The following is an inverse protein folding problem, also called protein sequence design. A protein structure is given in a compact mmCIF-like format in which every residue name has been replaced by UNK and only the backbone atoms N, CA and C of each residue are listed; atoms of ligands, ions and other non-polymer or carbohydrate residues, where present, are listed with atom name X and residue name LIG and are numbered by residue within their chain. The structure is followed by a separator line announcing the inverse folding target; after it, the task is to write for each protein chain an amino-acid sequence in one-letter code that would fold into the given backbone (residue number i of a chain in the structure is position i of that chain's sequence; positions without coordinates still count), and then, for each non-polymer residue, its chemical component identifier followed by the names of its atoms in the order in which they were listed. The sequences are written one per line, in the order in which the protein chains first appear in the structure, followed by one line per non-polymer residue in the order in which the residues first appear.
data_IF_676259966729
#
_entry.id   IF_676259966729
#
_cell.length_a   1.000
_cell.length_b   1.000
_cell.length_c   1.000
_cell.angle_alpha   90.00
_cell.angle_beta   90.00
_cell.angle_gamma   90.00
#
_symmetry.space_group_name_H-M   'P 1'
#
loop_
_entity.id
_entity.type
_entity.pdbx_description
1 polymer ?
#
# COMPACT_ATOMS: atom_id res chain seq x y z
N UNK A 1 3.22 -2.20 19.47
CA UNK A 1 3.15 -1.49 18.61
C UNK A 1 3.79 -1.98 17.35
N UNK A 2 2.97 -2.02 16.24
CA UNK A 2 3.37 -1.95 14.91
C UNK A 2 4.15 -1.21 13.99
N UNK A 3 4.26 -0.61 13.71
CA UNK A 3 5.28 0.45 13.54
C UNK A 3 5.49 0.36 11.64
N UNK A 4 5.28 0.50 10.12
CA UNK A 4 6.40 0.75 9.19
C UNK A 4 6.01 1.98 8.52
N UNK A 5 6.85 2.07 6.93
CA UNK A 5 7.30 3.21 6.33
C UNK A 5 6.58 2.64 5.04
N UNK A 6 5.68 2.82 4.05
CA UNK A 6 5.71 2.84 3.23
C UNK A 6 7.12 3.59 1.95
N UNK A 7 7.65 2.30 1.75
CA UNK A 7 8.92 2.98 0.43
C UNK A 7 8.61 3.74 -0.26
N UNK A 8 7.43 3.34 -0.80
CA UNK A 8 7.04 5.27 -1.66
C UNK A 8 7.59 6.34 -1.33
N UNK A 9 7.27 6.17 0.22
CA UNK A 9 8.09 7.55 1.20
C UNK A 9 9.58 8.12 0.88
N UNK A 10 10.18 6.78 -0.47
CA UNK A 10 11.52 7.33 -0.62
C UNK A 10 11.94 7.12 -1.96
N UNK A 11 10.40 7.47 -3.18
CA UNK A 11 10.80 7.38 -4.20
C UNK A 11 11.53 8.08 -5.27
N UNK A 12 11.46 9.43 -4.59
CA UNK A 12 12.55 10.52 -5.44
C UNK A 12 13.75 10.02 -5.23
N UNK A 13 14.63 9.80 -3.84
CA UNK A 13 15.78 8.70 -3.78
C UNK A 13 15.98 7.68 -4.88
N UNK A 14 14.82 6.64 -4.67
CA UNK A 14 14.99 6.00 -5.77
C UNK A 14 14.89 6.26 -7.71
N UNK A 15 14.55 7.52 -7.86
CA UNK A 15 14.56 7.49 -8.99
C UNK A 15 15.72 8.37 -9.67
N UNK A 16 16.41 8.74 -8.54
CA UNK A 16 17.79 9.15 -8.52
C UNK A 16 18.75 7.92 -8.61
N UNK A 17 18.72 7.39 -7.99
CA UNK A 17 19.40 5.99 -7.81
C UNK A 17 20.28 5.68 -6.65
N UNK A 18 20.19 6.94 -5.73
CA UNK A 18 20.35 6.93 -4.60
C UNK A 18 19.56 5.70 -3.40
N UNK A 19 18.82 5.05 -3.60
CA UNK A 19 17.71 4.63 -3.02
C UNK A 19 17.91 3.06 -3.72
N UNK A 20 17.83 1.95 -3.20
CA UNK A 20 16.91 0.45 -3.38
C UNK A 20 16.60 -0.31 -1.90
N UNK A 21 15.66 -1.44 -2.20
CA UNK A 21 15.04 -2.05 -1.25
C UNK A 21 15.62 -2.82 -0.50
N UNK A 22 17.05 -2.58 -0.50
CA UNK A 22 18.30 -2.79 0.84
C UNK A 22 18.26 -1.30 1.40
N UNK A 23 18.52 -0.57 0.39
CA UNK A 23 18.51 0.46 1.58
C UNK A 23 16.94 0.58 2.33
N UNK A 24 16.31 0.82 1.60
CA UNK A 24 15.00 1.20 2.50
C UNK A 24 14.31 -0.50 3.95
N UNK A 25 15.07 -0.89 3.23
CA UNK A 25 15.48 -1.85 4.95
C UNK A 25 15.93 -1.50 5.86
N UNK A 26 17.30 -0.84 5.65
CA UNK A 26 18.32 0.08 6.37
C UNK A 26 17.33 1.00 7.12
N UNK A 27 17.02 1.93 6.21
CA UNK A 27 16.35 3.06 6.71
C UNK A 27 15.27 2.99 7.39
N UNK A 28 14.89 1.50 6.96
CA UNK A 28 12.87 1.03 8.39
C UNK A 28 13.60 0.66 9.63
N UNK A 29 14.98 -0.21 9.33
CA UNK A 29 15.38 -0.27 10.83
C UNK A 29 15.97 0.60 11.59
N UNK A 30 16.76 1.81 11.34
CA UNK A 30 17.10 2.98 11.46
C UNK A 30 16.27 3.63 12.33
N UNK A 31 15.09 3.60 11.60
CA UNK A 31 13.94 4.73 12.10
C UNK A 31 13.33 3.96 13.13
N UNK A 32 13.37 2.70 13.23
CA UNK A 32 12.76 2.28 14.42
C UNK A 32 11.70 1.48 13.94
N UNK A 33 11.21 0.99 12.45
CA UNK A 33 9.94 0.15 12.52
C UNK A 33 10.09 -1.42 12.67
N UNK A 34 9.25 -1.77 13.19
CA UNK A 34 9.21 -3.17 13.26
C UNK A 34 8.23 -4.23 12.46
N UNK A 35 8.03 -3.32 11.15
CA UNK A 35 8.21 -4.32 9.61
C UNK A 35 7.85 -3.28 8.65
N UNK A 36 8.12 -4.14 7.63
CA UNK A 36 8.42 -3.48 6.26
C UNK A 36 6.62 -2.93 5.75
N UNK A 37 6.75 -1.70 4.84
CA UNK A 37 5.56 -1.51 3.97
C UNK A 37 6.12 -1.40 2.81
N UNK A 38 5.62 -2.99 1.39
CA UNK A 38 6.57 -2.54 0.57
C UNK A 38 5.74 -2.29 -0.45
N UNK A 39 6.04 -0.84 -1.11
CA UNK A 39 5.87 -0.80 -2.20
C UNK A 39 6.23 -1.24 -3.93
N UNK A 40 5.64 -1.70 -4.43
CA UNK A 40 6.29 -2.65 -5.55
C UNK A 40 7.63 -1.84 -6.72
N UNK A 41 7.72 -0.76 -6.77
CA UNK A 41 8.32 0.57 -7.23
C UNK A 41 9.75 0.35 -6.73
N UNK A 42 9.98 -0.20 -5.78
CA UNK A 42 11.33 -0.53 -5.16
C UNK A 42 11.82 -1.78 -5.25
N UNK A 43 10.91 -2.94 -6.54
CA UNK A 43 11.20 -3.91 -7.15
C UNK A 43 11.69 -3.37 -8.54
N UNK A 44 12.08 -2.76 -9.02
CA UNK A 44 12.45 -2.20 -10.90
C UNK A 44 12.48 -3.31 -11.41
N UNK A 45 13.32 -4.25 -11.06
CA UNK A 45 13.93 -5.62 -12.04
C UNK A 45 12.61 -6.58 -12.00
N UNK A 46 11.54 -6.47 -11.26
CA UNK A 46 10.08 -7.51 -11.33
C UNK A 46 9.32 -6.67 -12.00
N UNK A 47 9.11 -5.32 -12.27
CA UNK A 47 8.34 -5.18 -12.65
C UNK A 47 8.49 -4.94 -14.55
N UNK A 48 6.58 -5.41 -14.68
CA UNK A 48 7.03 -5.41 -16.41
C UNK A 48 7.41 -3.94 -17.07
N UNK A 49 7.92 -4.03 -18.67
CA UNK A 49 8.41 -2.94 -19.33
C UNK A 49 6.83 -2.34 -19.74
N UNK A 50 6.70 -0.86 -19.09
CA UNK A 50 5.77 -0.15 -18.98
C UNK A 50 4.99 0.18 -20.88
N UNK A 51 5.99 0.24 -21.78
CA UNK A 51 5.69 0.05 -23.06
C UNK A 51 5.17 -1.62 -23.47
N UNK A 52 5.26 -3.10 -23.01
CA UNK A 52 4.72 -4.15 -23.39
C UNK A 52 3.24 -4.08 -23.45
N UNK A 53 2.87 -4.34 -24.64
CA UNK A 53 1.29 -4.88 -24.82
C UNK A 53 0.82 -5.42 -24.46
N UNK A 54 -0.58 -5.02 -23.66
CA UNK A 54 -1.35 -6.14 -23.07
C UNK A 54 -1.44 -7.56 -23.77
N UNK A 55 -1.37 -7.45 -24.39
CA UNK A 55 -1.98 -9.16 -25.04
C UNK A 55 -0.15 -10.15 -25.33
N UNK A 56 0.61 -9.12 -25.16
CA UNK A 56 2.20 -10.28 -24.57
C UNK A 56 2.27 -10.73 -23.13
N UNK A 57 1.14 -10.26 -22.16
CA UNK A 57 1.39 -10.93 -20.73
C UNK A 57 0.36 -12.03 -20.65
N UNK A 58 0.88 -12.87 -20.47
CA UNK A 58 0.29 -14.15 -20.80
C UNK A 58 0.42 -15.14 -19.52
N UNK A 59 -0.64 -15.60 -19.00
CA UNK A 59 0.01 -16.86 -17.73
C UNK A 59 1.07 -17.37 -17.45
N UNK A 60 2.28 -17.52 -18.11
CA UNK A 60 3.63 -17.75 -17.85
C UNK A 60 4.21 -16.34 -17.08
N UNK A 61 3.48 -15.21 -17.52
CA UNK A 61 4.18 -13.36 -16.89
C UNK A 61 4.11 -13.86 -15.26
N UNK A 62 2.88 -14.81 -14.52
CA UNK A 62 2.50 -14.61 -13.09
C UNK A 62 3.91 -15.56 -12.68
N UNK A 63 4.48 -16.67 -13.15
CA UNK A 63 5.77 -17.33 -13.31
C UNK A 63 6.88 -16.72 -12.82
N UNK A 64 7.74 -16.80 -11.49
CA UNK A 64 8.89 -16.44 -11.03
C UNK A 64 9.88 -17.31 -11.67
N UNK A 65 11.12 -16.83 -12.24
CA UNK A 65 12.00 -17.20 -12.58
C UNK A 65 12.97 -17.57 -11.24
N UNK A 66 14.35 -18.69 -11.59
CA UNK A 66 15.11 -18.58 -10.21
C UNK A 66 15.20 -17.46 -10.30
N UNK A 67 16.05 -16.85 -11.00
CA UNK A 67 17.03 -15.39 -10.67
C UNK A 67 15.74 -14.87 -10.16
N UNK A 68 14.63 -14.30 -10.44
CA UNK A 68 14.00 -13.62 -9.55
C UNK A 68 13.80 -14.37 -8.05
N UNK A 69 13.59 -15.39 -7.87
CA UNK A 69 13.40 -16.52 -6.36
C UNK A 69 14.59 -16.62 -5.56
N UNK A 70 15.85 -16.24 -6.46
CA UNK A 70 16.66 -15.68 -5.76
C UNK A 70 17.41 -14.05 -5.21
N UNK A 71 16.98 -13.26 -6.39
CA UNK A 71 16.79 -11.98 -6.08
C UNK A 71 15.94 -11.87 -4.26
N UNK A 72 14.51 -12.23 -4.70
CA UNK A 72 13.27 -12.83 -3.33
C UNK A 72 14.28 -12.70 -2.01
N UNK A 73 14.52 -14.06 -2.53
CA UNK A 73 15.39 -14.98 -1.07
C UNK A 73 16.76 -13.86 -0.58
N UNK A 74 17.30 -12.94 -1.42
CA UNK A 74 18.19 -12.15 -1.08
C UNK A 74 17.27 -11.17 0.11
N UNK A 75 16.21 -10.24 -0.95
CA UNK A 75 15.52 -9.26 0.08
C UNK A 75 14.90 -9.62 1.37
N UNK A 76 14.51 -10.96 1.54
CA UNK A 76 13.79 -11.45 2.40
C UNK A 76 15.19 -12.02 3.28
N UNK A 77 16.34 -11.91 3.41
CA UNK A 77 17.23 -12.51 4.28
C UNK A 77 17.48 -10.97 4.66
N UNK A 78 17.83 -10.53 3.86
CA UNK A 78 18.04 -8.64 4.31
C UNK A 78 17.06 -8.46 5.58
N UNK A 79 15.69 -8.34 5.23
CA UNK A 79 14.83 -7.86 6.31
C UNK A 79 14.83 -9.11 7.50
N UNK A 80 15.11 -10.33 7.44
CA UNK A 80 15.46 -11.46 8.68
C UNK A 80 16.44 -10.83 9.21
N UNK A 81 17.59 -10.62 8.83
CA UNK A 81 18.73 -10.01 9.81
C UNK A 81 18.56 -8.67 10.10
N UNK A 82 17.66 -7.98 10.02
CA UNK A 82 17.31 -6.44 10.32
C UNK A 82 16.17 -6.68 11.24
N UNK A 83 15.49 -8.16 11.39
CA UNK A 83 14.16 -8.17 12.50
C UNK A 83 13.16 -7.49 11.79
N UNK A 84 13.00 -7.51 10.51
CA UNK A 84 11.73 -6.38 10.30
C UNK A 84 10.77 -7.42 8.79
N UNK A 85 10.09 -8.15 9.41
CA UNK A 85 9.06 -8.93 8.69
C UNK A 85 8.42 -7.89 7.73
N UNK A 86 7.84 -8.06 6.38
CA UNK A 86 6.81 -7.79 5.71
C UNK A 86 5.53 -7.54 6.43
N UNK A 87 4.97 -6.22 6.05
CA UNK A 87 3.43 -6.29 6.29
C UNK A 87 2.48 -6.09 5.27
N UNK A 88 2.15 -5.17 4.69
CA UNK A 88 1.98 -5.53 3.51
C UNK A 88 2.88 -5.08 1.97
N UNK A 89 2.03 -5.27 1.10
CA UNK A 89 2.91 -5.14 -0.49
C UNK A 89 1.68 -4.28 -1.44
N UNK A 90 2.21 -2.76 -1.09
CA UNK A 90 1.68 -2.14 -2.22
C UNK A 90 1.70 -2.37 -3.51
N UNK A 91 0.72 -2.85 -4.51
CA UNK A 91 0.90 -3.24 -5.81
C UNK A 91 0.45 -1.65 -6.63
N UNK A 92 1.28 -1.65 -7.69
CA UNK A 92 0.40 -0.38 -8.94
C UNK A 92 0.90 -1.30 -10.42
N UNK A 93 -0.26 -0.68 -10.56
CA UNK A 93 -0.32 -1.18 -12.39
C UNK A 93 -0.59 -3.24 -12.00
N UNK A 94 -1.53 -3.12 -11.57
CA UNK A 94 -2.20 -4.43 -10.90
C UNK A 94 -4.04 -4.30 -10.93
N UNK A 95 -4.34 -3.07 -11.07
CA UNK A 95 -5.39 -2.53 -10.59
C UNK A 95 -6.89 -3.31 -11.03
N UNK A 96 -8.43 -3.34 -11.02
CA UNK A 96 -9.00 -4.48 -11.58
C UNK A 96 -9.69 -4.20 -12.04
N UNK A 97 -10.02 -2.64 -12.41
CA UNK A 97 -10.91 -2.09 -13.29
C UNK A 97 -10.03 -1.27 -14.58
N UNK A 98 -9.66 -1.53 -15.76
CA UNK A 98 -9.69 -0.41 -16.56
C UNK A 98 -10.71 -0.89 -18.01
N UNK A 99 -10.75 0.37 -18.89
CA UNK A 99 -11.46 0.10 -19.69
C UNK A 99 -11.50 -0.61 -20.74
N UNK A 100 -10.25 -0.90 -21.17
CA UNK A 100 -10.03 -2.14 -22.27
C UNK A 100 -9.91 -3.66 -21.58
N UNK A 101 -10.85 -4.90 -22.02
CA UNK A 101 -11.04 -6.30 -21.50
C UNK A 101 -9.65 -6.57 -21.44
N UNK A 102 -8.71 -6.48 -22.55
CA UNK A 102 -7.18 -7.02 -22.46
C UNK A 102 -6.51 -6.20 -22.00
N UNK A 103 -6.74 -4.75 -21.30
CA UNK A 103 -5.95 -4.46 -20.11
C UNK A 103 -6.30 -5.14 -18.42
N UNK A 104 -7.74 -5.64 -18.38
CA UNK A 104 -8.13 -5.75 -17.15
C UNK A 104 -7.71 -7.57 -17.18
N UNK A 105 -7.23 -8.44 -18.56
CA UNK A 105 -6.61 -9.65 -18.17
C UNK A 105 -5.18 -9.58 -17.91
N UNK A 106 -4.76 -8.45 -18.37
CA UNK A 106 -3.21 -8.14 -18.38
C UNK A 106 -2.63 -7.81 -16.91
N UNK A 107 -3.98 -7.45 -16.37
CA UNK A 107 -3.70 -6.33 -14.99
C UNK A 107 -3.94 -7.80 -13.79
N UNK A 108 -5.46 -8.54 -14.47
CA UNK A 108 -5.71 -10.05 -13.45
C UNK A 108 -4.27 -10.89 -13.32
N UNK A 109 -3.63 -11.48 -15.01
CA UNK A 109 -2.16 -11.75 -14.39
C UNK A 109 -0.91 -11.12 -13.89
N UNK A 110 -1.08 -10.19 -13.93
CA UNK A 110 0.24 -9.17 -12.97
C UNK A 110 -0.08 -8.67 -11.38
N UNK A 111 -1.24 -9.53 -11.84
CA UNK A 111 -1.86 -9.15 -9.96
C UNK A 111 -1.50 -10.81 -9.75
N UNK A 112 -1.47 -12.15 -9.90
CA UNK A 112 -1.47 -13.37 -9.71
C UNK A 112 0.28 -13.21 -9.61
N UNK A 113 1.07 -12.70 -10.65
CA UNK A 113 2.35 -12.06 -10.12
C UNK A 113 3.15 -11.81 -8.65
N UNK A 114 2.18 -10.55 -8.53
CA UNK A 114 2.39 -9.83 -7.51
C UNK A 114 1.81 -10.46 -5.61
N UNK A 115 1.00 -11.44 -6.38
CA UNK A 115 0.37 -12.78 -5.16
C UNK A 115 1.65 -13.58 -4.85
N UNK A 116 2.45 -14.17 -5.79
CA UNK A 116 3.21 -15.09 -5.83
C UNK A 116 4.34 -14.13 -5.38
N UNK A 117 5.04 -13.03 -5.52
CA UNK A 117 5.92 -12.09 -5.20
C UNK A 117 5.47 -11.67 -3.09
N UNK A 118 4.24 -11.68 -3.39
CA UNK A 118 4.19 -11.33 -1.79
C UNK A 118 4.34 -12.56 -1.15
N UNK A 119 4.10 -13.83 -1.45
CA UNK A 119 4.09 -14.89 -0.70
C UNK A 119 5.63 -15.49 -0.39
N UNK A 120 6.32 -14.49 -1.52
CA UNK A 120 7.95 -15.60 -1.41
C UNK A 120 8.22 -14.40 -0.20
N UNK A 121 8.11 -13.17 -0.02
CA UNK A 121 8.59 -12.03 0.97
C UNK A 121 8.06 -12.51 2.30
N UNK A 122 7.08 -13.45 2.46
CA UNK A 122 5.89 -13.75 3.29
C UNK A 122 5.20 -12.61 3.94
N UNK A 123 4.89 -11.68 3.07
CA UNK A 123 4.07 -10.22 3.55
C UNK A 123 2.81 -11.06 3.76
N UNK A 124 2.09 -11.30 4.97
CA UNK A 124 0.59 -11.21 5.02
C UNK A 124 -0.59 -10.45 4.40
N UNK A 125 0.01 -9.30 3.79
CA UNK A 125 -1.17 -8.82 3.31
C UNK A 125 -0.33 -8.65 2.10
N UNK A 126 -1.57 -7.73 0.82
CA UNK A 126 -1.18 -7.11 -0.55
C UNK A 126 -2.54 -6.14 -0.55
N UNK A 127 -1.73 -4.83 -0.83
CA UNK A 127 -2.71 -3.80 -1.74
C UNK A 127 -3.06 -4.01 -3.13
N UNK A 128 -4.37 -4.03 -3.34
CA UNK A 128 -4.38 -3.66 -4.93
C UNK A 128 -5.73 -3.03 -5.37
N UNK A 129 -5.35 -1.86 -6.45
CA UNK A 129 -6.79 -1.30 -6.65
C UNK A 129 -7.47 -1.16 -7.15
N UNK A 130 -8.67 -0.39 -6.74
CA UNK A 130 -10.24 -1.18 -7.66
C UNK A 130 -9.78 -0.49 -9.00
N UNK A 131 -9.38 0.69 -9.20
CA UNK A 131 -9.00 1.07 -10.44
C UNK A 131 -10.04 2.49 -10.88
N UNK A 132 -10.33 2.47 -12.10
CA UNK A 132 -11.73 3.31 -13.02
C UNK A 132 -11.86 4.83 -12.34
N UNK A 133 -13.07 5.21 -12.33
CA UNK A 133 -12.58 6.99 -11.86
C UNK A 133 -13.78 7.28 -10.92
N UNK A 134 -13.91 8.41 -9.70
CA UNK A 134 -14.59 8.60 -9.34
C UNK A 134 -16.02 8.27 -9.05
N UNK A 135 -16.46 8.73 -10.23
CA UNK A 135 -17.68 8.59 -11.54
C UNK A 135 -17.84 7.45 -11.35
N UNK A 136 -17.96 6.51 -10.61
CA UNK A 136 -18.03 4.94 -10.64
C UNK A 136 -19.62 4.35 -11.07
N UNK A 137 -19.68 3.75 -12.54
CA UNK A 137 -20.58 3.48 -13.33
C UNK A 137 -21.46 2.02 -12.91
N UNK A 138 -22.83 1.67 -12.51
CA UNK A 138 -22.73 0.44 -12.04
C UNK A 138 -22.12 -0.85 -13.05
N UNK A 139 -21.61 -0.50 -14.09
CA UNK A 139 -20.50 -1.28 -15.17
C UNK A 139 -19.13 -1.44 -14.34
N UNK A 140 -18.80 -0.39 -14.10
CA UNK A 140 -17.17 -0.35 -13.24
C UNK A 140 -17.62 -1.23 -12.01
N UNK A 141 -19.07 -0.85 -11.25
CA UNK A 141 -18.85 -1.41 -10.01
C UNK A 141 -18.52 -3.33 -10.20
N UNK A 142 -19.64 -3.20 -11.65
CA UNK A 142 -19.58 -4.78 -10.89
C UNK A 142 -17.88 -5.70 -11.77
N UNK A 143 -17.31 -4.63 -12.55
CA UNK A 143 -16.31 -5.47 -13.17
C UNK A 143 -15.20 -5.40 -11.98
N UNK A 144 -15.17 -4.28 -11.22
CA UNK A 144 -14.38 -4.32 -9.71
C UNK A 144 -15.06 -5.18 -8.84
N UNK A 145 -15.97 -5.58 -8.44
CA UNK A 145 -16.60 -6.57 -7.78
C UNK A 145 -16.29 -7.94 -7.74
N UNK A 146 -16.56 -8.48 -9.39
CA UNK A 146 -16.22 -9.52 -10.04
C UNK A 146 -14.52 -10.01 -9.90
N UNK A 147 -13.87 -8.55 -9.80
CA UNK A 147 -12.47 -8.81 -9.83
C UNK A 147 -11.64 -9.37 -8.51
N UNK A 148 -12.58 -8.63 -7.38
CA UNK A 148 -12.17 -8.70 -5.95
C UNK A 148 -12.80 -10.07 -5.52
N UNK A 149 -14.28 -10.72 -6.06
CA UNK A 149 -14.40 -11.93 -5.70
C UNK A 149 -13.50 -12.98 -6.48
N UNK A 150 -12.41 -12.68 -7.82
CA UNK A 150 -11.84 -13.86 -8.17
C UNK A 150 -10.66 -13.25 -7.46
N UNK A 151 -9.90 -12.55 -7.34
CA UNK A 151 -8.78 -12.45 -6.74
C UNK A 151 -8.50 -13.08 -4.97
N UNK A 152 -9.67 -12.80 -4.22
CA UNK A 152 -9.42 -12.97 -2.74
C UNK A 152 -9.18 -14.57 -2.39
N UNK A 153 -9.81 -15.52 -3.07
CA UNK A 153 -9.65 -16.73 -3.11
C UNK A 153 -8.40 -17.01 -3.69
N UNK A 154 -7.52 -16.72 -4.41
CA UNK A 154 -6.08 -16.91 -4.51
C UNK A 154 -5.11 -16.44 -3.84
N UNK A 155 -5.38 -15.22 -3.36
CA UNK A 155 -4.91 -14.59 -2.51
C UNK A 155 -4.57 -15.44 -0.97
N UNK A 156 -6.34 -16.10 -0.61
CA UNK A 156 -5.92 -17.11 0.37
C UNK A 156 -5.49 -18.36 -0.01
N UNK A 157 -5.09 -19.03 -0.67
CA UNK A 157 -4.48 -20.06 -1.00
C UNK A 157 -2.81 -20.10 -0.98
N UNK A 158 -2.92 -18.32 -0.82
CA UNK A 158 -1.06 -18.09 -0.50
C UNK A 158 -0.93 -17.34 0.91
N UNK A 159 -2.16 -17.71 1.65
CA UNK A 159 -2.30 -17.03 3.10
C UNK A 159 -2.22 -15.86 3.16
N UNK A 160 -2.50 -14.52 1.77
CA UNK A 160 -2.59 -13.12 2.10
C UNK A 160 -3.96 -12.84 2.42
N UNK A 161 -4.19 -11.86 2.79
CA UNK A 161 -5.13 -10.90 3.16
C UNK A 161 -5.30 -10.12 1.82
N UNK A 162 -5.96 -9.54 1.14
CA UNK A 162 -5.97 -8.54 -0.19
C UNK A 162 -7.18 -7.47 0.28
N UNK A 163 -6.17 -6.21 0.43
CA UNK A 163 -6.57 -4.83 0.94
C UNK A 163 -6.88 -3.81 -0.57
N UNK A 164 -7.92 -3.41 -0.37
CA UNK A 164 -8.04 -1.74 -1.22
C UNK A 164 -7.79 -0.51 -0.47
N UNK A 165 -7.15 -0.11 -1.27
CA UNK A 165 -6.53 1.53 -0.80
C UNK A 165 -7.31 2.46 -1.29
N UNK A 166 -8.34 3.02 0.00
CA UNK A 166 -8.63 4.51 -0.67
C UNK A 166 -7.69 5.69 -1.18
N UNK A 167 -7.45 5.28 -2.70
CA UNK A 167 -6.23 5.63 -3.43
C UNK A 167 -6.99 6.85 -4.27
N UNK A 168 -6.79 6.15 -5.45
CA UNK A 168 -6.98 7.40 -6.86
C UNK A 168 -8.27 6.21 -7.39
N UNK A 169 -8.53 6.77 -8.77
CA UNK A 169 -9.86 5.81 -9.38
C UNK A 169 -11.07 5.76 -8.36
N UNK A 170 -12.21 4.89 -8.54
CA UNK A 170 -13.42 4.33 -8.14
C UNK A 170 -12.95 4.94 -6.20
N UNK A 171 -11.83 3.96 -5.68
CA UNK A 171 -11.88 4.29 -4.26
C UNK A 171 -11.47 5.66 -3.59
N UNK A 172 -11.57 6.80 -4.31
CA UNK A 172 -11.50 8.06 -4.10
C UNK A 172 -12.35 8.74 -2.84
N UNK A 173 -13.68 8.37 -2.93
CA UNK A 173 -15.00 8.34 -2.54
C UNK A 173 -15.42 7.33 -1.62
N UNK A 174 -16.13 7.61 -0.15
CA UNK A 174 -16.55 7.01 1.01
C UNK A 174 -17.57 6.21 0.08
N UNK A 175 -18.49 7.04 -0.44
CA UNK A 175 -19.80 5.90 -1.18
C UNK A 175 -19.17 4.63 -1.69
N UNK A 176 -18.31 4.96 -2.94
CA UNK A 176 -17.89 3.81 -3.85
C UNK A 176 -16.91 3.02 -2.61
N UNK A 177 -16.39 3.24 -1.52
CA UNK A 177 -15.79 2.22 -0.85
C UNK A 177 -16.57 1.41 0.23
N UNK A 178 -17.79 2.13 0.73
CA UNK A 178 -18.84 1.82 1.31
C UNK A 178 -19.00 0.76 0.12
N UNK A 179 -19.92 1.14 -0.66
CA UNK A 179 -20.21 -0.20 -1.85
C UNK A 179 -19.44 -1.20 -2.04
N UNK A 180 -18.35 -1.05 -2.58
CA UNK A 180 -17.68 -1.90 -2.45
C UNK A 180 -17.51 -3.08 -1.59
N UNK A 181 -16.45 -2.38 -0.16
CA UNK A 181 -16.47 -3.24 0.93
C UNK A 181 -18.26 -4.18 1.30
N UNK A 182 -19.17 -3.66 1.31
CA UNK A 182 -20.03 -3.85 1.41
C UNK A 182 -20.47 -5.18 0.37
N UNK A 183 -20.03 -5.37 -0.71
CA UNK A 183 -20.55 -5.88 -2.06
C UNK A 183 -19.21 -7.20 -1.84
N UNK A 184 -18.34 -7.15 -1.16
CA UNK A 184 -17.35 -8.34 -1.36
C UNK A 184 -16.77 -8.07 0.32
N UNK A 185 -17.06 -9.26 0.91
CA UNK A 185 -17.19 -9.57 2.24
C UNK A 185 -15.34 -10.40 2.06
N UNK A 186 -14.35 -10.27 3.33
CA UNK A 186 -13.44 -10.34 3.03
C UNK A 186 -12.17 -9.34 2.99
N UNK A 187 -12.82 -8.62 1.57
CA UNK A 187 -11.99 -7.30 0.93
C UNK A 187 -11.57 -6.84 2.46
N UNK A 188 -10.60 -6.02 2.99
CA UNK A 188 -10.03 -5.35 3.69
C UNK A 188 -9.92 -4.04 3.04
N UNK A 189 -10.02 -2.70 4.30
CA UNK A 189 -8.86 -1.52 3.88
C UNK A 189 -7.78 -1.32 4.50
N UNK A 190 -6.96 -0.79 3.10
CA UNK A 190 -5.75 -0.03 3.49
C UNK A 190 -6.17 1.22 3.80
N UNK A 191 -6.48 1.63 5.12
CA UNK A 191 -6.84 3.31 5.06
C UNK A 191 -5.61 4.45 5.03
N UNK A 192 -5.76 5.29 3.57
CA UNK A 192 -5.16 6.53 4.06
C UNK A 192 -5.61 7.58 4.52
N UNK A 193 -4.98 8.40 5.05
CA UNK A 193 -5.39 10.01 6.07
C UNK A 193 -5.26 10.97 4.49
N UNK A 194 -4.83 11.09 3.58
CA UNK A 194 -4.62 11.65 2.52
C UNK A 194 -5.59 11.77 1.31
N UNK A 195 -5.59 10.83 0.87
CA UNK A 195 -6.22 10.39 -0.38
C UNK A 195 -7.45 10.69 -0.70
N UNK A 196 -8.25 10.77 0.13
CA UNK A 196 -9.95 11.12 0.04
C UNK A 196 -9.74 12.74 -0.85
N UNK A 197 -10.95 12.16 -1.83
CA UNK A 197 -11.35 13.71 -2.50
C UNK A 197 -11.54 14.81 -0.58
N UNK A 198 -10.97 16.00 -1.30
CA UNK A 198 -10.91 17.20 0.01
C UNK A 198 -12.05 17.39 0.70
N UNK A 199 -13.21 17.35 0.03
CA UNK A 199 -14.40 17.81 0.29
C UNK A 199 -15.45 16.59 1.08
N UNK A 200 -14.40 15.21 1.02
CA UNK A 200 -15.51 13.87 1.40
C UNK A 200 -14.56 13.48 2.73
N UNK A 201 -13.00 13.98 2.82
CA UNK A 201 -12.05 13.52 3.65
C UNK A 201 -12.82 13.18 5.13
N UNK A 202 -13.75 14.23 5.68
CA UNK A 202 -14.39 14.10 7.13
C UNK A 202 -14.94 12.20 7.03
N UNK A 203 -15.96 12.43 5.97
CA UNK A 203 -16.57 10.87 5.92
C UNK A 203 -15.77 9.95 5.72
N UNK A 204 -14.55 9.98 4.78
CA UNK A 204 -14.35 9.02 4.23
C UNK A 204 -13.11 8.50 5.06
N UNK A 205 -12.95 9.66 6.78
CA UNK A 205 -12.16 8.72 8.08
C UNK A 205 -13.15 8.42 8.83
N UNK A 206 -14.78 9.16 8.77
CA UNK A 206 -15.50 8.52 9.71
C UNK A 206 -15.87 6.82 8.96
N UNK A 207 -16.00 6.36 7.98
CA UNK A 207 -16.17 5.41 6.84
C UNK A 207 -15.03 4.68 7.63
N UNK A 208 -13.80 4.79 7.04
CA UNK A 208 -12.22 4.13 7.06
C UNK A 208 -12.14 3.54 8.08
N UNK A 209 -12.07 4.69 8.94
CA UNK A 209 -11.49 3.72 10.76
C UNK A 209 -12.36 2.29 10.86
N UNK A 210 -13.54 2.29 10.35
CA UNK A 210 -14.36 1.26 10.96
C UNK A 210 -13.68 -0.02 10.05
N UNK A 211 -13.20 0.04 9.13
CA UNK A 211 -13.13 -0.94 8.14
C UNK A 211 -11.37 -1.65 7.79
N UNK A 212 -10.52 -0.46 8.86
CA UNK A 212 -9.17 -0.14 8.63
C UNK A 212 -8.32 -1.74 8.86
N UNK A 213 -7.18 -2.03 8.16
CA UNK A 213 -6.75 -3.48 8.18
C UNK A 213 -5.64 -2.34 8.19
N UNK A 214 -4.70 -2.08 7.79
CA UNK A 214 -3.83 -1.24 7.46
C UNK A 214 -3.85 -0.06 7.19
N UNK A 215 -2.82 0.83 7.47
CA UNK A 215 -2.70 2.40 7.54
C UNK A 215 -1.48 2.86 6.52
N UNK A 216 -1.91 4.05 6.28
CA UNK A 216 -1.30 4.86 5.11
C UNK A 216 -0.93 6.43 6.22
N UNK A 217 -0.83 6.72 7.00
CA UNK A 217 -0.31 8.16 7.86
C UNK A 217 0.11 9.00 6.48
N UNK A 218 -0.78 9.50 5.99
CA UNK A 218 0.13 10.58 5.31
C UNK A 218 0.31 12.16 5.28
N UNK A 219 1.88 12.09 5.21
CA UNK A 219 2.55 13.06 5.25
C UNK A 219 3.16 14.59 3.93
N UNK A 220 3.00 15.31 4.13
CA UNK A 220 3.64 16.09 3.42
C UNK A 220 4.05 17.62 3.57
N UNK A 221 4.08 18.22 4.90
CA UNK A 221 5.09 19.47 5.38
C UNK A 221 4.46 19.43 6.61
N UNK A 222 5.83 19.91 7.79
CA UNK A 222 5.96 20.11 9.11
C UNK A 222 6.11 21.28 9.47
N UNK A 223 5.55 21.67 10.23
CA UNK A 223 5.98 22.74 11.59
C UNK A 223 7.55 22.56 11.74
N UNK A 224 7.82 24.13 12.59
CA UNK A 224 9.14 24.13 13.21
C UNK A 224 9.05 23.40 14.70
N UNK A 225 7.48 22.47 15.15
CA UNK A 225 7.06 21.98 16.26
C UNK A 225 6.99 20.39 15.84
N UNK A 226 6.98 20.13 14.37
CA UNK A 226 7.13 18.55 13.91
C UNK A 226 5.93 18.39 13.63
N UNK A 227 4.59 19.42 13.75
CA UNK A 227 3.35 18.74 13.38
C UNK A 227 3.35 19.05 12.09
N UNK A 228 2.18 17.82 11.48
CA UNK A 228 1.80 17.77 9.93
C UNK A 228 0.68 19.09 9.94
N UNK A 229 0.56 19.62 8.68
CA UNK A 229 -0.20 20.68 8.78
C UNK A 229 -1.17 20.97 7.98
N UNK A 230 -0.98 19.89 6.67
CA UNK A 230 -2.05 20.00 5.78
C UNK A 230 -3.28 18.32 5.90
N UNK A 231 -2.81 17.59 6.86
CA UNK A 231 -3.98 16.59 7.21
C UNK A 231 -3.67 16.23 8.92
N UNK A 232 -4.85 16.52 9.16
CA UNK A 232 -4.57 15.98 10.71
C UNK A 232 -4.35 15.05 11.34
N UNK A 233 -3.24 14.49 11.56
CA UNK A 233 -3.09 12.74 11.86
C UNK A 233 -3.34 12.45 12.83
N UNK A 234 -2.44 13.44 14.05
CA UNK A 234 -3.41 12.78 15.70
C UNK A 234 -5.05 12.85 15.57
N UNK A 235 -5.85 13.17 15.13
CA UNK A 235 -7.16 13.22 14.91
C UNK A 235 -7.48 11.83 14.16
N UNK A 236 -6.75 11.84 13.18
CA UNK A 236 -7.26 10.26 12.27
C UNK A 236 -6.86 8.94 13.16
N UNK A 237 -5.96 9.32 13.60
CA UNK A 237 -5.33 8.14 14.76
C UNK A 237 -6.22 8.18 16.00
N UNK A 238 -6.48 9.06 16.03
CA UNK A 238 -7.60 8.98 17.58
C UNK A 238 -8.69 8.23 17.03
N UNK A 239 -9.12 8.71 15.97
CA UNK A 239 -10.39 7.84 15.36
C UNK A 239 -10.43 6.23 15.61
N UNK A 240 -9.23 6.17 14.62
CA UNK A 240 -8.82 4.86 14.86
C UNK A 240 -8.71 4.16 15.81
N UNK A 241 -8.33 4.80 16.86
CA UNK A 241 -8.15 4.09 18.06
C UNK A 241 -9.76 4.17 18.68
N UNK A 242 -10.46 4.69 18.32
CA UNK A 242 -11.69 4.66 18.70
C UNK A 242 -12.74 3.88 18.57
N UNK A 243 -12.72 3.86 17.49
CA UNK A 243 -12.56 2.39 16.36
C UNK A 243 -12.03 1.07 16.58
N UNK A 244 -11.17 0.90 17.64
CA UNK A 244 -10.64 0.06 18.13
C UNK A 244 -9.62 -1.26 16.79
N UNK A 245 -8.81 0.35 16.33
CA UNK A 245 -8.12 -0.69 14.89
C UNK A 245 -6.87 -1.07 15.97
N UNK A 246 -6.53 -2.22 15.39
CA UNK A 246 -5.35 -2.98 15.51
C UNK A 246 -3.99 -3.40 14.87
N UNK A 247 -4.13 -2.82 13.72
CA UNK A 247 -3.13 -3.09 12.96
C UNK A 247 -2.02 -2.30 12.91
N UNK A 248 -0.93 -2.06 12.18
CA UNK A 248 0.15 -1.53 11.59
C UNK A 248 0.31 0.08 11.62
N UNK A 249 0.50 0.78 12.49
CA UNK A 249 0.75 1.93 11.66
C UNK A 249 1.86 2.19 10.67
N UNK A 250 1.01 2.52 9.55
CA UNK A 250 2.11 2.55 8.35
C UNK A 250 2.32 4.63 7.83
N UNK A 251 3.17 4.28 8.06
CA UNK A 251 3.61 5.96 7.16
C UNK A 251 3.53 5.83 5.58
N UNK A 252 3.34 6.82 4.92
CA UNK A 252 3.57 7.48 3.90
C UNK A 252 3.57 8.52 3.46
N UNK A 253 5.13 9.26 4.08
CA UNK A 253 5.66 10.50 4.42
C UNK A 253 5.97 10.94 2.37
N UNK A 254 5.55 11.66 1.99
CA UNK A 254 5.58 12.61 0.21
C UNK A 254 5.76 13.60 1.00
N UNK A 255 6.75 14.31 0.79
CA UNK A 255 6.99 16.12 0.91
C UNK A 255 7.02 16.44 -0.09
N UNK A 256 6.66 17.54 -0.15
CA UNK A 256 6.74 18.32 -1.37
C UNK A 256 8.05 19.23 -1.33
N UNK A 257 8.95 18.92 -0.57
CA UNK A 257 10.37 19.70 -0.80
C UNK A 257 11.46 19.51 0.31
N UNK A 258 12.41 19.02 0.03
CA UNK A 258 13.58 18.65 1.09
C UNK A 258 13.43 16.96 1.12
N UNK A 259 14.52 16.84 2.26
CA UNK A 259 14.86 15.32 1.99
C UNK A 259 13.69 14.12 2.59
N UNK A 260 13.87 13.15 1.98
CA UNK A 260 12.75 12.18 2.36
C UNK A 260 12.78 11.29 3.43
N UNK A 261 14.05 11.43 3.82
CA UNK A 261 14.36 10.57 5.05
C UNK A 261 13.98 10.96 5.99
N UNK A 262 14.57 12.55 5.94
CA UNK A 262 14.15 13.71 7.12
C UNK A 262 12.41 13.80 7.62
N UNK A 263 12.46 13.74 6.14
CA UNK A 263 10.38 13.64 6.53
C UNK A 263 9.80 12.12 6.84
N UNK A 264 10.65 11.45 6.64
CA UNK A 264 10.07 10.15 7.09
C UNK A 264 10.17 10.16 8.59
N UNK A 265 11.29 10.72 9.35
CA UNK A 265 11.82 10.37 10.85
C UNK A 265 10.73 11.62 11.48
N UNK A 266 10.41 12.70 10.74
CA UNK A 266 9.43 13.74 11.63
C UNK A 266 8.44 12.89 11.52
N UNK A 267 7.82 12.10 10.43
CA UNK A 267 6.79 11.42 10.33
C UNK A 267 6.39 10.15 11.55
N UNK A 268 7.63 9.67 11.78
CA UNK A 268 7.89 8.46 13.33
C UNK A 268 7.52 9.08 13.74
N UNK A 269 7.93 10.20 14.61
CA UNK A 269 8.35 11.20 15.36
C UNK A 269 7.10 11.54 16.09
N UNK A 270 6.31 11.81 15.14
CA UNK A 270 4.42 12.50 14.94
C UNK A 270 3.87 11.40 15.70
N UNK A 271 3.97 10.11 15.07
CA UNK A 271 3.29 8.57 15.40
C UNK A 271 3.72 8.48 16.71
N UNK A 272 4.88 8.31 17.07
CA UNK A 272 5.17 8.24 18.67
C UNK A 272 4.69 9.07 20.11
N UNK A 273 4.79 10.45 19.45
CA UNK A 273 4.16 11.71 20.28
C UNK A 273 2.10 11.91 20.11
N UNK A 274 1.93 11.19 18.43
CA UNK A 274 0.23 10.90 19.28
C UNK A 274 -0.10 9.61 20.12
N UNK A 275 1.22 8.19 19.97
CA UNK A 275 0.56 7.16 20.79
C UNK A 275 1.23 6.97 22.30
N UNK A 276 1.97 8.25 22.60
CA UNK A 276 2.99 8.46 24.04
C UNK A 276 3.96 7.35 24.20
N UNK A 277 4.28 7.49 22.54
CA UNK A 277 5.45 6.12 22.88
C UNK A 277 6.66 7.00 22.67
N UNK A 278 7.95 6.25 22.96
CA UNK A 278 9.37 6.65 22.37
C UNK A 278 9.78 5.68 21.37
N UNK A 279 10.51 6.26 20.50
CA UNK A 279 11.42 5.85 19.63
C UNK A 279 12.40 5.18 20.27
N UNK A 280 12.04 3.30 20.12
CA UNK A 280 13.59 2.31 20.16
C UNK A 280 15.04 2.96 19.96
#
# INVERSE_FOLDING_TARGET
MELSICSYSFHRLLETGEHDVFQYISDCHSLGCTQLDLWNGHLPSLLDDAARSPSSITPEYAQLSAGELEYLTRIKGSADSAGLPFGCLAVDGAHLYEDSPEMRQANQIKADRWLNIAAQLGAPQIRIDAGGSPEMTDEMFDVIVSGYHDLLPRAAEKGLEVLMENHWGASRTPENVERILQAVPGLGLLFDTGNWQEDKREAGWALGTHHARATHLKTYTFDDEGNETTVDIPRAMRMLQDAGYQGSWGIESVPRQGDEYEAAKKSVALVHRVLGTTPN
#
